data_IF_217194829102
#
_entry.id   IF_217194829102
#
_cell.length_a   1.000
_cell.length_b   1.000
_cell.length_c   1.000
_cell.angle_alpha   90.00
_cell.angle_beta   90.00
_cell.angle_gamma   90.00
#
_symmetry.space_group_name_H-M   'P 1'
#
loop_
_entity.id
_entity.type
_entity.pdbx_description
1 polymer ?
#
# COMPACT_ATOMS: atom_id res chain seq x y z
N UNK A 1 -7.00 16.74 12.08
CA UNK A 1 -5.69 15.52 11.98
C UNK A 1 -4.07 15.73 10.77
N UNK A 2 -3.24 15.85 11.54
CA UNK A 2 -2.55 16.44 10.45
C UNK A 2 -1.64 14.67 10.65
N UNK A 3 -1.57 14.19 9.49
CA UNK A 3 -0.59 12.64 9.79
C UNK A 3 0.89 13.03 9.56
N UNK A 4 1.41 13.48 10.64
CA UNK A 4 3.38 13.27 10.22
C UNK A 4 3.89 11.86 10.52
N UNK A 5 4.59 11.99 9.27
CA UNK A 5 5.03 10.41 8.60
C UNK A 5 6.25 11.33 8.49
N UNK A 6 7.27 10.93 9.99
CA UNK A 6 8.59 11.22 9.79
C UNK A 6 10.19 10.08 9.86
N UNK A 7 10.27 9.35 9.06
CA UNK A 7 10.94 8.46 9.35
C UNK A 7 12.06 8.24 8.53
N UNK A 8 13.25 7.77 8.89
CA UNK A 8 14.44 7.36 7.37
C UNK A 8 14.49 5.77 8.31
N UNK A 9 13.40 5.20 7.30
CA UNK A 9 13.44 3.80 7.46
C UNK A 9 14.20 3.20 7.45
N UNK A 10 14.60 1.81 8.03
CA UNK A 10 15.34 0.59 7.54
C UNK A 10 14.64 -0.38 7.39
N UNK A 11 14.91 -1.66 6.72
CA UNK A 11 14.42 -2.73 6.02
C UNK A 11 13.62 -3.51 7.47
N UNK A 12 14.01 -3.53 8.98
CA UNK A 12 13.75 -3.85 10.02
C UNK A 12 12.41 -3.08 10.51
N UNK A 13 12.91 -1.50 10.64
CA UNK A 13 12.17 -0.61 10.90
C UNK A 13 10.47 -0.61 10.10
N UNK A 14 11.12 -0.77 9.20
CA UNK A 14 9.54 -0.64 7.67
C UNK A 14 8.84 -2.37 8.64
N UNK A 15 9.36 -3.22 8.67
CA UNK A 15 8.48 -4.73 8.81
C UNK A 15 7.72 -4.52 10.22
N UNK A 16 8.69 -3.54 11.38
CA UNK A 16 8.25 -3.20 12.36
C UNK A 16 6.53 -2.44 12.31
N UNK A 17 6.66 -1.39 11.52
CA UNK A 17 5.86 -0.45 11.38
C UNK A 17 4.17 -0.90 10.37
N UNK A 18 4.97 -2.41 9.73
CA UNK A 18 3.88 -2.86 9.05
C UNK A 18 2.89 -4.05 9.61
N UNK A 19 3.83 -4.23 11.01
CA UNK A 19 3.26 -5.77 12.00
C UNK A 19 2.63 -4.62 12.89
N UNK A 20 2.95 -3.51 13.43
CA UNK A 20 1.76 -2.77 13.88
C UNK A 20 0.16 -2.27 13.83
N UNK A 21 -0.92 -2.90 14.57
CA UNK A 21 -2.24 -2.98 14.31
C UNK A 21 -2.67 -1.53 13.87
N UNK A 22 -1.54 -0.37 14.68
CA UNK A 22 -2.23 0.61 14.18
C UNK A 22 -2.15 1.21 12.85
N UNK A 23 -2.16 2.83 12.80
CA UNK A 23 -1.98 3.53 11.28
C UNK A 23 -2.84 2.85 10.40
N UNK A 24 -3.94 2.10 10.09
CA UNK A 24 -4.68 1.58 9.24
C UNK A 24 -5.43 3.28 8.69
N UNK A 25 -5.57 3.25 7.32
CA UNK A 25 -6.36 4.22 6.72
C UNK A 25 -7.24 3.36 5.60
N UNK A 26 -8.66 3.84 5.72
CA UNK A 26 -9.53 3.84 4.61
C UNK A 26 -9.42 4.55 3.20
N UNK A 27 -9.32 3.71 2.26
CA UNK A 27 -8.72 4.87 0.89
C UNK A 27 -9.81 5.87 1.01
N UNK A 28 -9.52 7.17 0.72
CA UNK A 28 -10.53 8.07 0.19
C UNK A 28 -9.70 9.16 -0.60
N UNK A 29 -10.45 9.53 -1.49
CA UNK A 29 -9.93 10.59 -2.30
C UNK A 29 -9.16 11.98 -1.95
N UNK A 30 -9.72 12.15 -0.94
CA UNK A 30 -10.07 13.61 -0.20
C UNK A 30 -8.50 13.18 1.12
N UNK A 31 -7.73 12.27 1.62
CA UNK A 31 -7.02 12.53 2.66
C UNK A 31 -5.55 12.16 1.66
N UNK A 32 -5.16 11.46 0.94
CA UNK A 32 -3.40 11.26 0.10
C UNK A 32 -3.19 12.28 -0.40
N UNK A 33 -2.03 12.93 0.19
CA UNK A 33 -1.21 14.39 -0.61
C UNK A 33 0.17 13.18 -0.43
N UNK A 34 0.37 13.49 -1.86
CA UNK A 34 1.83 12.66 -2.07
C UNK A 34 2.53 13.60 -2.43
N UNK A 35 3.90 13.78 -1.81
CA UNK A 35 4.49 14.63 -1.90
C UNK A 35 5.98 14.70 -3.19
N UNK A 36 6.65 15.70 -3.84
CA UNK A 36 7.37 15.25 -5.08
C UNK A 36 8.77 14.53 -4.31
N UNK A 37 9.47 14.83 -3.38
CA UNK A 37 10.29 14.25 -2.77
C UNK A 37 10.61 12.66 -2.51
N UNK A 38 9.25 12.71 -1.78
CA UNK A 38 9.44 10.98 -1.38
C UNK A 38 8.82 9.85 -2.35
N UNK A 39 9.56 8.62 -1.74
CA UNK A 39 8.66 7.27 -2.27
C UNK A 39 7.82 6.90 -1.33
N UNK A 40 6.79 6.18 -2.05
CA UNK A 40 5.94 5.51 -1.04
C UNK A 40 5.86 3.92 -1.16
N UNK A 41 5.68 3.11 -0.18
CA UNK A 41 5.51 2.10 0.08
C UNK A 41 3.74 1.92 0.34
N UNK A 42 2.48 1.17 -0.38
CA UNK A 42 1.62 1.28 0.21
C UNK A 42 1.11 -0.50 0.37
N UNK A 43 0.35 -1.01 1.37
CA UNK A 43 -0.02 -2.05 1.54
C UNK A 43 -1.31 -2.32 1.32
N UNK A 44 -2.23 -3.34 0.85
CA UNK A 44 -3.15 -3.58 0.79
C UNK A 44 -3.48 -4.99 2.07
N UNK A 45 -4.64 -4.72 3.00
CA UNK A 45 -4.61 -5.43 3.87
C UNK A 45 -6.18 -6.05 3.32
N UNK A 46 -6.48 -6.71 3.45
CA UNK A 46 -7.81 -7.87 2.90
C UNK A 46 -8.15 -8.53 4.62
N UNK A 47 -9.57 -8.48 5.11
CA UNK A 47 -10.50 -8.67 6.39
C UNK A 47 -11.37 -9.54 5.49
N UNK A 48 -11.24 -10.23 5.93
CA UNK A 48 -12.36 -12.00 5.73
C UNK A 48 -13.42 -11.93 6.56
N UNK A 49 -14.32 -11.13 7.03
CA UNK A 49 -15.45 -10.82 8.35
C UNK A 49 -14.45 -10.34 9.62
N UNK A 50 -14.60 -10.95 10.45
CA UNK A 50 -14.11 -10.46 11.75
C UNK A 50 -12.76 -11.37 11.89
N UNK A 51 -11.92 -11.70 11.03
CA UNK A 51 -10.59 -12.26 11.55
C UNK A 51 -9.77 -10.88 11.02
N UNK A 52 -8.40 -10.96 11.43
CA UNK A 52 -7.28 -9.88 11.05
C UNK A 52 -6.90 -9.83 9.84
N UNK A 53 -6.39 -8.75 9.62
CA UNK A 53 -6.15 -8.54 8.42
C UNK A 53 -4.84 -9.01 7.64
N UNK A 54 -4.91 -9.84 6.40
CA UNK A 54 -4.11 -10.37 5.87
C UNK A 54 -3.74 -9.21 4.85
N UNK A 55 -1.56 -9.09 4.95
CA UNK A 55 -1.22 -8.00 3.65
C UNK A 55 -1.54 -9.06 2.28
N UNK A 56 -2.31 -8.64 1.71
CA UNK A 56 -2.59 -9.43 0.18
C UNK A 56 -1.87 -8.75 -0.76
N UNK A 57 -1.39 -7.59 -0.77
CA UNK A 57 -0.62 -7.12 -2.20
C UNK A 57 0.36 -5.67 -1.31
N UNK A 58 1.60 -5.54 -2.02
CA UNK A 58 2.58 -4.59 -1.74
C UNK A 58 2.96 -3.45 -3.09
N UNK A 59 2.78 -2.54 -3.08
CA UNK A 59 2.84 -1.52 -4.49
C UNK A 59 4.13 -0.28 -3.47
N UNK A 60 4.69 0.09 -4.63
CA UNK A 60 5.44 1.26 -4.56
C UNK A 60 4.55 2.48 -5.42
N UNK A 61 5.14 3.72 -5.00
CA UNK A 61 4.84 4.88 -5.81
C UNK A 61 5.90 6.19 -6.05
N UNK A 62 6.42 7.01 -6.85
CA UNK A 62 6.76 8.19 -6.63
C UNK A 62 5.56 9.06 -5.68
N UNK A 63 6.12 9.55 -4.63
CA UNK A 63 5.17 10.69 -3.78
C UNK A 63 3.74 11.42 -4.83
N UNK A 64 4.15 12.42 -5.92
CA UNK A 64 3.52 13.08 -6.50
C UNK A 64 2.62 12.28 -7.01
N UNK A 65 2.92 10.88 -7.65
CA UNK A 65 1.85 9.77 -8.17
C UNK A 65 1.32 9.13 -7.78
N UNK A 66 1.19 9.26 -6.06
CA UNK A 66 0.85 8.05 -4.64
C UNK A 66 -0.80 7.99 -5.08
N UNK A 67 -1.43 9.10 -4.62
CA UNK A 67 -3.09 9.23 -5.24
C UNK A 67 -3.95 8.79 -6.61
N UNK A 68 -2.89 9.19 -8.09
CA UNK A 68 -3.56 8.36 -8.81
C UNK A 68 -2.92 6.80 -8.77
N UNK A 69 -1.90 6.24 -8.15
CA UNK A 69 -1.56 5.03 -7.95
C UNK A 69 -2.83 4.26 -7.52
N UNK A 70 -3.11 4.79 -6.32
CA UNK A 70 -3.79 4.18 -5.57
C UNK A 70 -5.60 4.08 -6.17
N UNK A 71 -6.13 5.51 -6.77
CA UNK A 71 -7.06 5.44 -7.48
C UNK A 71 -7.09 4.39 -8.44
N UNK A 72 -5.93 4.36 -9.59
CA UNK A 72 -6.34 3.11 -10.03
C UNK A 72 -6.04 1.77 -9.32
N UNK A 73 -5.57 1.46 -8.35
CA UNK A 73 -6.53 0.12 -7.91
C UNK A 73 -7.77 0.54 -7.25
N UNK A 74 -8.38 0.79 -6.75
CA UNK A 74 -9.52 1.51 -5.76
C UNK A 74 -11.06 1.66 -6.69
N UNK A 75 -10.11 2.53 -7.66
CA UNK A 75 -12.03 3.21 -8.26
C UNK A 75 -11.80 3.01 -9.96
N UNK A 76 -10.55 3.29 -10.92
CA UNK A 76 -10.07 3.24 -12.41
C UNK A 76 -9.46 2.36 -12.69
N UNK A 77 -9.71 1.47 -13.50
CA UNK A 77 -8.64 0.91 -14.46
C UNK A 77 -7.81 1.87 -15.38
N UNK A 78 -6.74 1.67 -15.75
CA UNK A 78 -5.67 2.14 -16.81
C UNK A 78 -5.05 0.93 -17.36
N UNK A 79 -5.31 0.80 -18.82
CA UNK A 79 -5.25 -0.19 -19.51
C UNK A 79 -4.53 -0.56 -19.15
N UNK A 80 -2.95 0.11 -19.15
CA UNK A 80 -1.64 -0.10 -19.34
C UNK A 80 -1.32 -0.03 -17.99
N UNK A 81 -1.82 -0.52 -16.91
CA UNK A 81 -1.53 -0.86 -15.79
C UNK A 81 -1.39 -2.17 -15.27
N UNK A 82 -0.12 -2.70 -14.12
CA UNK A 82 -0.66 -4.02 -13.35
C UNK A 82 -1.63 -3.54 -11.92
N UNK A 83 -3.08 -2.21 -12.41
CA UNK A 83 -3.93 -2.39 -10.83
C UNK A 83 -4.34 -3.76 -11.08
N UNK A 84 -4.73 -4.21 -9.12
CA UNK A 84 -5.46 -5.03 -8.96
C UNK A 84 -6.86 -4.44 -8.66
N UNK A 85 -7.84 -3.86 -9.73
CA UNK A 85 -8.46 -3.90 -9.47
C UNK A 85 -9.40 -4.52 -9.25
N UNK A 86 -9.25 -5.33 -10.33
CA UNK A 86 -10.81 -6.06 -10.93
C UNK A 86 -10.70 -7.25 -9.52
N UNK A 87 -9.78 -7.43 -8.90
CA UNK A 87 -9.25 -7.97 -7.82
C UNK A 87 -10.19 -7.64 -6.40
N UNK A 88 -9.83 -6.53 -6.22
CA UNK A 88 -10.27 -5.57 -5.29
C UNK A 88 -11.62 -5.22 -5.11
N UNK A 89 -12.39 -4.74 -6.18
CA UNK A 89 -13.64 -4.93 -6.43
C UNK A 89 -14.48 -6.64 -6.31
N UNK A 90 -13.92 -7.72 -6.40
CA UNK A 90 -14.11 -8.69 -6.42
C UNK A 90 -14.43 -9.05 -4.75
N UNK A 91 -13.46 -8.94 -4.07
CA UNK A 91 -13.34 -8.92 -2.32
C UNK A 91 -14.22 -8.14 -1.74
N UNK A 92 -14.23 -6.68 -2.08
CA UNK A 92 -15.30 -6.02 -1.32
C UNK A 92 -17.20 -6.46 -1.90
N UNK A 93 -17.21 -7.24 -3.30
CA UNK A 93 -18.60 -7.82 -3.67
C UNK A 93 -18.65 -9.01 -2.50
N UNK A 94 -17.92 -9.46 -2.22
CA UNK A 94 -17.89 -11.00 -0.62
C UNK A 94 -18.04 -10.15 0.25
N UNK A 95 -18.03 -8.65 0.38
CA UNK A 95 -18.20 -8.54 1.49
C UNK A 95 -17.15 -7.97 2.34
N UNK A 96 -15.98 -8.48 2.07
CA UNK A 96 -14.71 -8.05 2.75
C UNK A 96 -14.15 -6.93 2.71
N UNK A 97 -13.74 -6.49 3.95
CA UNK A 97 -13.05 -4.91 3.70
C UNK A 97 -11.41 -4.82 3.80
N UNK A 98 -11.45 -3.84 2.98
CA UNK A 98 -10.02 -3.74 2.39
C UNK A 98 -9.56 -2.33 3.43
N UNK A 99 -8.50 -2.34 3.62
CA UNK A 99 -7.68 -1.05 4.56
C UNK A 99 -5.99 -0.65 3.50
N UNK A 100 -5.91 0.27 4.05
CA UNK A 100 -4.55 0.67 3.78
C UNK A 100 -3.27 0.63 4.62
N UNK A 101 -2.21 0.28 4.66
CA UNK A 101 -1.22 1.12 5.57
C UNK A 101 0.02 2.25 4.07
N UNK A 102 0.76 2.86 4.65
CA UNK A 102 1.54 3.87 4.05
C UNK A 102 2.37 3.82 4.51
N UNK A 103 3.74 3.67 3.76
CA UNK A 103 5.24 4.11 4.84
C UNK A 103 5.64 4.89 3.81
N UNK A 104 5.98 6.18 3.80
CA UNK A 104 6.64 7.36 3.48
C UNK A 104 8.22 7.05 3.52
N UNK A 105 9.30 7.42 2.57
CA UNK A 105 10.08 6.82 2.18
C UNK A 105 10.81 7.59 1.53
N UNK A 106 12.00 7.99 1.92
CA UNK A 106 13.39 9.31 1.97
C UNK A 106 14.67 8.26 1.72
N UNK A 107 15.48 8.48 0.50
CA UNK A 107 15.26 8.93 -1.09
C UNK A 107 14.47 8.85 -1.73
N UNK A 108 13.77 9.22 -2.37
CA UNK A 108 12.67 8.43 -2.78
C UNK A 108 12.91 7.00 -3.59
N UNK A 109 13.89 6.77 -4.70
CA UNK A 109 14.54 6.04 -4.94
C UNK A 109 14.35 4.29 -4.36
N UNK A 110 14.75 4.90 -2.54
CA UNK A 110 14.85 3.83 -1.88
C UNK A 110 13.68 2.82 -1.61
N UNK A 111 12.85 3.37 -2.06
CA UNK A 111 11.65 2.51 -2.29
C UNK A 111 11.16 1.44 -3.48
N UNK A 112 12.04 1.38 -4.06
CA UNK A 112 12.04 0.22 -5.06
C UNK A 112 12.83 -1.19 -4.49
N UNK A 113 14.06 -0.93 -3.78
CA UNK A 113 14.43 -1.91 -2.53
C UNK A 113 13.99 -2.31 -1.74
N UNK A 114 13.10 -1.21 -1.13
CA UNK A 114 12.38 -1.48 0.32
C UNK A 114 10.88 -2.15 -0.38
N UNK A 115 10.36 -2.02 -1.41
CA UNK A 115 9.19 -3.17 -1.68
C UNK A 115 10.25 -4.44 -2.36
N UNK A 116 10.80 -4.65 -2.70
CA UNK A 116 11.47 -5.75 -3.53
C UNK A 116 11.91 -6.54 -1.92
N UNK A 117 12.39 -6.10 -1.12
CA UNK A 117 12.62 -7.02 0.07
C UNK A 117 11.10 -6.75 1.40
N UNK A 118 10.19 -6.27 1.04
CA UNK A 118 8.95 -6.25 2.16
C UNK A 118 8.27 -7.68 1.08
N UNK A 119 7.97 -7.23 -0.28
CA UNK A 119 7.29 -8.42 -1.17
C UNK A 119 8.07 -9.67 -1.12
N UNK A 120 9.50 -10.13 -1.03
CA UNK A 120 10.31 -11.40 -0.37
C UNK A 120 10.14 -11.62 1.11
N UNK A 121 9.99 -10.86 2.14
CA UNK A 121 9.44 -11.17 3.53
C UNK A 121 8.54 -11.50 3.71
N UNK A 122 7.80 -10.95 3.14
CA UNK A 122 5.93 -11.34 3.36
C UNK A 122 5.10 -12.35 2.67
N UNK A 123 5.82 -12.02 1.33
CA UNK A 123 5.03 -13.20 0.11
C UNK A 123 3.71 -12.60 -0.03
N UNK A 124 3.27 -11.39 -0.19
CA UNK A 124 1.80 -11.43 -0.62
C UNK A 124 1.14 -11.97 -1.53
N UNK A 125 -0.09 -12.50 -1.35
CA UNK A 125 -0.22 -13.50 -2.91
C UNK A 125 -1.08 -12.25 -4.09
N UNK A 126 -1.28 -11.28 -4.43
CA UNK A 126 -1.54 -10.79 -5.25
C UNK A 126 -0.20 -10.03 -5.96
N UNK A 127 0.74 -10.29 -4.73
CA UNK A 127 2.17 -9.67 -5.77
C UNK A 127 2.59 -11.31 -6.79
N UNK A 128 2.23 -11.15 -7.77
CA UNK A 128 2.29 -11.93 -9.05
C UNK A 128 4.10 -12.19 -9.18
N UNK A 129 5.10 -12.92 -8.75
CA UNK A 129 5.87 -13.49 -9.03
C UNK A 129 6.16 -14.06 -10.24
N UNK A 130 6.91 -13.41 -11.23
CA UNK A 130 7.22 -13.61 -12.69
C UNK A 130 8.67 -14.44 -12.36
#
# INVERSE_FOLDING_TARGET
MEITVNIKTSIEEAIRIVNEDSNFILYSESSIVGEKRFGYIYFIYCFVKEKEGEIVYIGKSKGHLLKERLKNHFQKKHPKTGSKLAIIQNEIAKGNKLKLKLLKVTPESFRNTLEEELISHFRPLWNVQK
#
